data_IF_491532820019
#
_entry.id   IF_491532820019
#
_cell.length_a   1.000
_cell.length_b   1.000
_cell.length_c   1.000
_cell.angle_alpha   90.00
_cell.angle_beta   90.00
_cell.angle_gamma   90.00
#
_symmetry.space_group_name_H-M   'P 1'
#
loop_
_entity.id
_entity.type
_entity.pdbx_description
1 polymer ?
#
# COMPACT_ATOMS: atom_id res chain seq x y z
N UNK A 1 29.02 2.01 4.31
CA UNK A 1 28.10 2.30 3.49
C UNK A 1 26.76 2.00 4.39
N UNK A 2 25.94 3.41 4.41
CA UNK A 2 24.26 2.83 4.49
C UNK A 2 24.02 2.55 3.21
N UNK A 3 23.36 1.18 3.14
CA UNK A 3 22.78 1.12 1.83
C UNK A 3 21.72 1.90 1.86
N UNK A 4 21.26 2.81 0.99
CA UNK A 4 20.24 3.66 0.96
C UNK A 4 18.98 2.83 -0.28
N UNK A 5 18.33 2.27 0.85
CA UNK A 5 17.40 1.48 -0.02
C UNK A 5 16.46 1.99 -0.70
N UNK A 6 16.99 2.49 -2.10
CA UNK A 6 15.64 3.26 -3.43
C UNK A 6 14.54 2.71 -3.22
N UNK A 7 13.78 3.24 -2.32
CA UNK A 7 12.20 3.27 -2.38
C UNK A 7 11.94 3.17 -4.04
N UNK A 8 11.66 2.21 -4.37
CA UNK A 8 11.33 2.15 -5.47
C UNK A 8 10.29 3.40 -6.29
N UNK A 9 9.42 3.78 -5.19
CA UNK A 9 7.89 4.21 -5.45
C UNK A 9 8.21 5.79 -5.78
N UNK A 10 9.51 6.48 -5.22
CA UNK A 10 9.54 7.62 -4.99
C UNK A 10 9.80 8.13 -6.65
N UNK A 11 9.87 7.86 -7.67
CA UNK A 11 10.19 8.58 -8.97
C UNK A 11 8.76 8.53 -9.56
N UNK A 12 7.41 7.39 -9.21
CA UNK A 12 6.02 6.89 -9.54
C UNK A 12 5.30 7.90 -8.79
N UNK A 13 5.83 8.32 -7.80
CA UNK A 13 5.04 9.51 -6.37
C UNK A 13 5.01 11.00 -7.37
N UNK A 14 6.43 11.22 -7.42
CA UNK A 14 6.51 12.21 -7.99
C UNK A 14 5.78 12.50 -9.61
N UNK A 15 6.14 11.69 -10.37
CA UNK A 15 5.39 11.76 -11.55
C UNK A 15 4.09 11.84 -11.45
N UNK A 16 3.34 10.87 -10.65
CA UNK A 16 1.92 10.83 -10.30
C UNK A 16 1.44 12.10 -9.39
N UNK A 17 2.02 13.07 -8.56
CA UNK A 17 2.15 14.00 -8.08
C UNK A 17 1.85 15.26 -9.07
N UNK A 18 2.73 15.29 -10.12
CA UNK A 18 2.87 15.96 -11.23
C UNK A 18 1.58 16.26 -12.50
N UNK A 19 1.07 14.51 -12.58
CA UNK A 19 -0.30 14.32 -13.25
C UNK A 19 -1.42 15.13 -12.69
N UNK A 20 -1.16 15.09 -11.19
CA UNK A 20 -2.21 15.40 -10.44
C UNK A 20 -2.08 17.14 -10.59
N UNK A 21 -1.31 17.38 -10.50
CA UNK A 21 -1.34 18.91 -10.29
C UNK A 21 -1.90 19.30 -12.07
N UNK A 22 -1.57 18.84 -13.32
CA UNK A 22 -1.65 18.95 -14.53
C UNK A 22 -3.07 18.76 -14.40
N UNK A 23 -3.76 18.01 -13.83
CA UNK A 23 -5.53 18.01 -14.58
C UNK A 23 -6.47 18.42 -13.29
N UNK A 24 -5.93 19.43 -12.40
CA UNK A 24 -6.65 20.56 -11.47
C UNK A 24 -6.78 20.28 -10.12
N UNK A 25 -5.64 18.91 -9.66
CA UNK A 25 -5.85 18.85 -8.51
C UNK A 25 -4.58 20.19 -7.83
N UNK A 26 -5.60 20.46 -6.68
CA UNK A 26 -4.60 21.38 -5.42
C UNK A 26 -3.95 20.40 -4.70
N UNK A 27 -3.27 21.31 -3.82
CA UNK A 27 -2.87 20.95 -2.71
C UNK A 27 -2.12 19.53 -2.32
N UNK A 28 -1.40 19.57 -4.00
CA UNK A 28 -0.85 17.96 -3.88
C UNK A 28 0.50 17.56 -2.86
N UNK A 29 0.53 16.39 -2.25
CA UNK A 29 1.44 16.40 -1.39
C UNK A 29 1.63 15.11 -1.08
N UNK A 30 2.93 14.40 -1.36
CA UNK A 30 3.70 13.06 -1.04
C UNK A 30 3.59 13.00 0.49
N UNK A 31 3.07 12.10 1.14
CA UNK A 31 2.84 11.83 2.15
C UNK A 31 2.91 10.65 2.87
N UNK A 32 3.55 10.04 4.25
CA UNK A 32 3.59 8.95 4.63
C UNK A 32 2.19 8.07 5.18
N UNK A 33 1.25 8.96 5.54
CA UNK A 33 0.08 8.30 6.32
C UNK A 33 -0.62 9.54 6.11
N UNK A 34 -2.20 9.50 5.48
CA UNK A 34 -2.87 7.53 5.36
C UNK A 34 -2.77 7.16 3.98
N UNK A 35 -2.02 7.98 3.23
CA UNK A 35 -1.79 6.85 1.74
C UNK A 35 -0.48 8.30 1.23
N UNK A 36 0.00 6.84 0.10
CA UNK A 36 0.93 7.67 -0.43
C UNK A 36 1.35 9.13 -0.99
N UNK A 37 0.07 9.57 -1.57
CA UNK A 37 -0.35 10.82 -1.84
C UNK A 37 -1.84 11.67 -1.60
N UNK A 38 -1.86 13.08 -1.31
CA UNK A 38 -2.84 13.52 -1.01
C UNK A 38 -3.42 14.51 -2.04
N UNK A 39 -4.29 15.34 -2.07
CA UNK A 39 -5.03 16.34 -3.16
C UNK A 39 -6.57 16.76 -3.00
N UNK A 40 -6.32 18.23 -3.32
CA UNK A 40 -7.79 18.69 -3.26
C UNK A 40 -8.19 19.12 -4.71
N UNK A 41 -9.43 19.05 -4.57
CA UNK A 41 -9.95 19.03 -6.34
C UNK A 41 -11.66 19.39 -5.58
N UNK A 42 -12.62 20.34 -6.36
CA UNK A 42 -14.09 20.70 -5.95
C UNK A 42 -13.86 20.63 -4.22
N UNK A 43 -13.55 20.54 -3.59
CA UNK A 43 -13.41 21.28 -2.19
C UNK A 43 -13.11 19.93 -1.28
N UNK A 44 -12.93 18.82 -2.31
CA UNK A 44 -12.92 17.49 -1.30
C UNK A 44 -11.60 16.65 -1.19
N UNK A 45 -10.92 15.95 -0.45
CA UNK A 45 -10.05 15.67 0.02
C UNK A 45 -9.62 14.13 -0.49
N UNK A 46 -8.49 13.92 -1.59
CA UNK A 46 -8.54 12.79 -2.09
C UNK A 46 -7.20 11.99 -1.66
N UNK A 47 -7.23 11.05 -1.74
CA UNK A 47 -6.01 10.21 -1.17
C UNK A 47 -5.68 8.76 -1.97
N UNK A 48 -4.27 8.86 -2.65
CA UNK A 48 -4.35 8.09 -3.70
C UNK A 48 -2.70 7.00 -3.22
N UNK A 49 -3.07 5.92 -3.29
CA UNK A 49 -1.98 4.78 -3.27
C UNK A 49 -1.22 4.07 -4.41
N UNK A 50 -0.40 4.44 -4.07
CA UNK A 50 1.09 3.95 -5.78
C UNK A 50 1.56 2.82 -5.44
N UNK A 51 1.15 1.86 -6.35
CA UNK A 51 1.91 0.82 -6.84
C UNK A 51 2.50 0.88 -8.47
N UNK A 52 4.15 0.71 -7.95
CA UNK A 52 4.63 0.67 -9.26
C UNK A 52 4.93 -0.50 -9.97
N UNK A 53 4.87 -0.52 -11.12
CA UNK A 53 5.43 -1.76 -11.93
C UNK A 53 6.09 -1.56 -13.32
N UNK A 54 7.01 -2.53 -13.44
CA UNK A 54 7.48 -2.10 -14.91
C UNK A 54 7.33 -3.76 -15.84
N UNK A 55 6.28 -4.34 -14.99
CA UNK A 55 5.43 -5.24 -16.01
C UNK A 55 4.79 -4.75 -17.20
N UNK A 56 4.49 -5.47 -17.95
CA UNK A 56 3.88 -4.85 -19.42
C UNK A 56 2.50 -5.21 -19.09
N UNK A 57 2.12 -7.12 -18.83
CA UNK A 57 1.41 -7.75 -18.83
C UNK A 57 0.48 -8.46 -18.13
N UNK A 58 1.17 -8.66 -16.92
CA UNK A 58 0.60 -8.74 -15.62
C UNK A 58 1.28 -7.97 -14.60
N UNK A 59 0.66 -7.84 -13.30
CA UNK A 59 1.14 -7.65 -12.53
C UNK A 59 0.52 -7.42 -10.76
N UNK A 60 1.68 -8.61 -10.06
CA UNK A 60 1.07 -9.03 -8.81
C UNK A 60 1.67 -8.41 -7.70
N UNK A 61 0.60 -7.72 -6.96
CA UNK A 61 1.44 -6.59 -5.70
C UNK A 61 0.42 -6.81 -4.47
N UNK A 62 0.69 -5.97 -3.08
CA UNK A 62 -0.29 -6.39 -2.18
C UNK A 62 -0.38 -4.93 -1.49
N UNK A 63 -1.51 -4.38 -1.29
CA UNK A 63 -2.42 -3.70 -0.60
C UNK A 63 -2.24 -4.05 0.85
N UNK A 64 -1.94 -3.16 1.98
CA UNK A 64 -1.92 -3.41 3.49
C UNK A 64 -3.22 -3.31 3.72
N UNK A 65 -3.45 -3.86 4.90
CA UNK A 65 -4.68 -3.95 5.68
C UNK A 65 -5.11 -2.21 5.91
N UNK A 66 -3.90 -1.59 6.40
CA UNK A 66 -4.09 0.00 6.56
C UNK A 66 -4.25 0.68 5.45
N UNK A 67 -4.02 0.27 4.08
CA UNK A 67 -4.26 1.32 3.26
C UNK A 67 -5.69 0.74 2.91
N UNK A 68 -5.71 -0.61 2.74
CA UNK A 68 -7.55 -0.85 2.93
C UNK A 68 -8.53 -0.68 3.85
N UNK A 69 -8.28 -0.08 5.58
CA UNK A 69 -8.61 0.80 6.02
C UNK A 69 -9.09 1.85 5.89
N UNK A 70 -8.43 2.66 5.28
CA UNK A 70 -8.24 4.39 4.43
C UNK A 70 -9.22 4.48 3.01
N UNK A 71 -8.75 3.49 2.34
CA UNK A 71 -9.99 2.41 1.39
C UNK A 71 -11.02 2.87 1.63
N UNK A 72 -11.23 1.94 2.16
CA UNK A 72 -13.07 1.39 3.09
C UNK A 72 -13.59 2.95 3.62
N UNK A 73 -12.90 3.47 4.37
CA UNK A 73 -13.00 5.19 5.25
C UNK A 73 -13.18 5.92 4.14
N UNK A 74 -13.07 5.99 3.22
CA UNK A 74 -12.67 7.03 1.89
C UNK A 74 -13.19 6.34 0.60
N UNK A 75 -14.53 5.91 0.32
CA UNK A 75 -14.66 5.08 -0.83
C UNK A 75 -15.02 6.02 -2.14
N UNK A 76 -15.32 6.86 -1.94
CA UNK A 76 -15.18 8.07 -3.06
C UNK A 76 -14.29 8.40 -3.75
N UNK A 77 -13.26 9.06 -2.73
CA UNK A 77 -11.94 9.68 -2.51
C UNK A 77 -10.72 9.35 -2.70
N UNK A 78 -11.13 7.68 -2.60
CA UNK A 78 -9.84 6.62 -2.24
C UNK A 78 -9.47 6.27 -3.96
N UNK A 79 -8.30 6.31 -4.07
CA UNK A 79 -7.78 5.79 -5.31
C UNK A 79 -6.62 4.89 -5.32
N UNK A 80 -6.59 3.20 -5.58
CA UNK A 80 -5.73 2.77 -6.09
C UNK A 80 -5.20 2.94 -7.38
N UNK A 81 -3.34 3.17 -7.36
CA UNK A 81 -3.17 3.65 -8.58
C UNK A 81 -1.48 2.78 -9.01
N UNK A 82 -2.10 2.46 -10.36
CA UNK A 82 -0.66 1.72 -11.21
C UNK A 82 0.01 2.18 -11.48
N UNK A 83 1.24 2.80 -11.28
CA UNK A 83 1.84 3.43 -12.00
C UNK A 83 2.62 2.23 -12.55
N UNK A 84 2.18 2.54 -14.07
CA UNK A 84 3.44 1.24 -15.05
C UNK A 84 4.71 2.23 -15.99
N UNK A 85 5.90 1.54 -15.74
CA UNK A 85 6.78 2.31 -16.18
C UNK A 85 7.83 1.15 -16.87
N UNK A 86 8.26 2.14 -18.14
CA UNK A 86 9.70 1.63 -18.65
C UNK A 86 10.49 1.15 -17.95
N UNK A 87 12.14 0.33 -18.13
CA UNK A 87 12.76 -0.01 -17.51
C UNK A 87 13.54 1.03 -16.84
N UNK A 88 13.95 2.39 -16.95
CA UNK A 88 14.61 3.12 -16.83
C UNK A 88 13.67 4.30 -15.58
N UNK A 89 12.79 3.78 -15.64
CA UNK A 89 11.56 5.09 -14.32
C UNK A 89 11.52 6.13 -15.33
N UNK A 90 11.46 6.25 -16.55
CA UNK A 90 11.19 7.52 -17.38
C UNK A 90 9.72 8.15 -17.63
N UNK A 91 9.34 7.21 -18.51
CA UNK A 91 7.88 7.21 -18.72
C UNK A 91 6.82 6.49 -17.67
N UNK A 92 5.91 6.86 -17.56
CA UNK A 92 4.95 6.68 -16.24
C UNK A 92 3.65 6.45 -17.09
N UNK A 93 2.66 5.49 -17.07
CA UNK A 93 1.19 5.37 -17.52
C UNK A 93 0.54 5.06 -16.19
N UNK A 94 -0.38 5.94 -16.11
CA UNK A 94 -1.03 5.42 -14.38
C UNK A 94 -2.95 4.92 -14.57
N UNK A 95 -2.89 3.89 -14.08
CA UNK A 95 -4.34 3.38 -14.04
C UNK A 95 -4.97 3.40 -12.89
N UNK A 96 -5.91 3.78 -12.50
CA UNK A 96 -7.05 4.28 -11.25
C UNK A 96 -7.99 3.53 -10.98
N UNK A 97 -8.03 2.83 -9.89
CA UNK A 97 -9.34 1.75 -9.52
C UNK A 97 -9.41 2.90 -7.91
N UNK A 98 -11.06 2.95 -8.42
CA UNK A 98 -11.96 2.96 -6.89
C UNK A 98 -11.47 1.76 -6.16
N UNK A 99 -12.31 1.60 -4.72
CA UNK A 99 -11.60 0.34 -4.05
C UNK A 99 -12.91 -0.41 -4.61
N UNK A 100 -13.36 -0.28 -4.80
CA UNK A 100 -14.65 -1.05 -5.41
C UNK A 100 -14.05 -1.97 -6.85
N UNK A 101 -14.04 -1.07 -7.42
CA UNK A 101 -12.88 -2.01 -8.63
C UNK A 101 -11.77 -2.91 -8.39
N UNK A 102 -10.58 -2.18 -7.65
CA UNK A 102 -9.45 -3.28 -6.83
C UNK A 102 -9.96 -4.02 -6.63
N UNK A 103 -11.35 -4.17 -5.80
CA UNK A 103 -11.59 -4.99 -4.71
C UNK A 103 -11.78 -6.62 -6.06
N UNK A 104 -12.49 -6.35 -7.19
CA UNK A 104 -12.55 -7.37 -7.77
C UNK A 104 -11.50 -8.39 -8.22
N UNK A 105 -10.42 -7.50 -7.80
CA UNK A 105 -8.91 -8.58 -8.49
C UNK A 105 -8.43 -8.67 -7.11
N UNK A 106 -8.31 -8.34 -5.83
CA UNK A 106 -7.79 -8.58 -4.51
C UNK A 106 -7.95 -10.14 -3.74
N UNK A 107 -7.26 -10.98 -3.48
CA UNK A 107 -7.23 -12.10 -2.77
C UNK A 107 -6.42 -11.38 -1.27
N UNK A 108 -7.50 -12.03 -0.28
CA UNK A 108 -6.98 -12.09 0.95
C UNK A 108 -5.82 -13.18 1.49
N UNK A 109 -4.59 -13.48 1.10
CA UNK A 109 -4.18 -14.77 1.23
C UNK A 109 -4.40 -15.43 3.38
N UNK A 110 -3.65 -16.26 3.38
CA UNK A 110 -3.38 -16.60 5.04
C UNK A 110 -2.49 -15.58 5.70
N UNK A 111 -2.83 -15.30 6.96
CA UNK A 111 -2.37 -14.26 7.30
C UNK A 111 -0.13 -14.93 7.87
N UNK A 112 0.50 -13.93 7.09
CA UNK A 112 1.72 -14.29 7.69
C UNK A 112 2.34 -14.00 8.74
N UNK A 113 3.07 -14.58 9.12
CA UNK A 113 3.81 -14.27 10.73
C UNK A 113 5.80 -13.91 10.39
N UNK A 114 5.32 -12.88 10.49
CA UNK A 114 7.22 -12.31 10.63
C UNK A 114 7.86 -12.54 11.94
N UNK A 115 8.96 -13.51 11.64
CA UNK A 115 9.86 -13.38 12.81
C UNK A 115 10.91 -12.65 12.30
N UNK A 116 11.64 -11.71 14.04
CA UNK A 116 13.50 -11.78 13.66
C UNK A 116 13.86 -11.71 14.61
N UNK A 117 14.75 -13.42 14.54
CA UNK A 117 15.87 -13.46 15.64
C UNK A 117 17.21 -12.82 15.21
N UNK A 118 17.95 -12.14 16.45
CA UNK A 118 19.24 -11.56 16.56
C UNK A 118 20.22 -12.52 16.77
N UNK A 119 20.90 -13.55 15.77
CA UNK A 119 21.59 -14.45 15.55
C UNK A 119 22.93 -14.68 16.70
N UNK A 120 23.10 -13.05 17.44
CA UNK A 120 24.21 -12.54 18.20
C UNK A 120 23.44 -12.24 19.77
N UNK A 121 22.27 -12.00 19.33
CA UNK A 121 21.86 -11.83 21.03
C UNK A 121 20.28 -12.64 20.85
N UNK A 122 20.32 -13.69 21.27
CA UNK A 122 18.64 -14.58 21.47
C UNK A 122 18.00 -13.56 21.99
N UNK A 123 18.63 -12.94 23.08
CA UNK A 123 17.40 -12.66 24.42
C UNK A 123 16.93 -10.99 24.01
N UNK A 124 17.43 -10.59 22.43
CA UNK A 124 16.50 -9.11 21.93
C UNK A 124 15.49 -9.47 21.24
N UNK A 125 14.41 -9.34 22.39
CA UNK A 125 13.33 -9.08 21.36
C UNK A 125 13.22 -7.68 20.90
N UNK A 126 12.99 -7.43 19.45
CA UNK A 126 12.60 -6.05 19.03
C UNK A 126 11.38 -5.95 19.30
N UNK A 127 11.04 -4.34 19.73
CA UNK A 127 10.15 -3.70 20.24
C UNK A 127 9.55 -3.52 18.69
N UNK A 128 8.13 -3.81 18.05
CA UNK A 128 7.91 -3.39 17.51
C UNK A 128 6.39 -2.35 17.21
N UNK A 129 6.79 -1.04 16.59
CA UNK A 129 5.37 -0.07 17.69
C UNK A 129 4.38 -0.15 16.49
N UNK A 130 4.51 -0.53 15.21
CA UNK A 130 3.35 -0.93 14.26
C UNK A 130 2.38 -2.16 14.28
N UNK A 131 3.63 -3.19 14.40
CA UNK A 131 2.92 -4.71 14.02
C UNK A 131 2.92 -5.47 15.45
N UNK A 132 1.39 -5.70 15.05
CA UNK A 132 0.86 -6.94 16.42
C UNK A 132 1.94 -7.52 16.99
N UNK A 133 2.17 -7.80 18.35
CA UNK A 133 3.18 -8.99 18.70
C UNK A 133 2.62 -10.46 18.51
N UNK A 134 2.92 -10.96 18.57
CA UNK A 134 2.56 -12.31 18.30
C UNK A 134 2.50 -12.83 19.43
N UNK A 135 1.13 -13.50 19.95
CA UNK A 135 0.98 -14.46 20.75
C UNK A 135 0.42 -15.27 20.68
N UNK A 136 0.13 -16.42 21.67
CA UNK A 136 -0.95 -17.75 21.47
C UNK A 136 -2.11 -17.24 21.06
N UNK A 137 -2.94 -16.67 21.62
CA UNK A 137 -4.34 -15.95 21.95
C UNK A 137 -4.49 -15.58 20.72
N UNK A 138 -3.79 -14.49 20.20
CA UNK A 138 -3.68 -13.87 18.60
C UNK A 138 -4.01 -14.41 18.16
N UNK A 139 -2.70 -15.20 17.67
CA UNK A 139 -2.53 -15.99 16.57
C UNK A 139 -3.98 -17.29 16.11
N UNK A 140 -4.44 -18.12 17.87
CA UNK A 140 -5.82 -18.78 17.41
C UNK A 140 -6.91 -17.49 17.04
N UNK A 141 -6.63 -16.47 17.31
CA UNK A 141 -7.92 -15.72 17.16
C UNK A 141 -7.58 -15.48 15.66
N UNK A 142 -6.80 -15.11 14.95
CA UNK A 142 -6.85 -14.89 13.16
C UNK A 142 -6.51 -16.16 12.57
N UNK A 143 -6.01 -17.42 13.22
CA UNK A 143 -6.44 -18.46 12.81
C UNK A 143 -8.56 -19.00 12.55
N UNK A 144 -9.08 -19.04 13.08
CA UNK A 144 -9.84 -18.83 13.98
C UNK A 144 -11.13 -17.84 12.95
N UNK A 145 -10.79 -16.81 12.48
CA UNK A 145 -11.32 -15.41 11.98
C UNK A 145 -11.00 -16.10 10.23
N UNK A 146 -9.92 -16.82 9.68
CA UNK A 146 -9.35 -17.20 8.50
C UNK A 146 -10.04 -18.45 8.17
N UNK A 147 -9.86 -19.29 8.76
CA UNK A 147 -11.12 -20.35 8.64
C UNK A 147 -12.29 -20.12 8.39
N UNK A 148 -12.82 -19.52 9.35
CA UNK A 148 -14.56 -19.29 9.06
C UNK A 148 -14.90 -17.98 8.27
N UNK A 149 -14.27 -17.61 8.03
CA UNK A 149 -13.98 -16.68 6.06
C UNK A 149 -14.00 -17.57 5.42
N UNK A 150 -13.79 -18.56 5.14
CA UNK A 150 -13.30 -19.27 3.99
C UNK A 150 -14.71 -20.25 3.53
N UNK A 151 -15.57 -20.33 4.55
CA UNK A 151 -17.21 -21.00 4.31
C UNK A 151 -18.05 -19.94 4.23
N UNK A 152 -17.56 -18.55 4.45
CA UNK A 152 -18.80 -17.18 3.67
C UNK A 152 -18.62 -17.40 2.35
#
# INVERSE_FOLDING_TARGET
MKKTNKKSDVKAKLAYKKYLEDIGFCNVRITASPADITAEKDEKKYYFEIKMTKQANSYFGAATMTEWKEAIRNPNTFKFVIAKTDENEENFEFIEFTPDEFLKYSTIPPFKVYFNINLNDNNKVSKRNKALQATKEILEEFISFFETSKDK
#
